data_IF_891215043789
#
_entry.id   IF_891215043789
#
_cell.length_a   1.000
_cell.length_b   1.000
_cell.length_c   1.000
_cell.angle_alpha   90.00
_cell.angle_beta   90.00
_cell.angle_gamma   90.00
#
_symmetry.space_group_name_H-M   'P 1'
#
loop_
_entity.id
_entity.type
_entity.pdbx_description
1 polymer ?
#
# COMPACT_ATOMS: atom_id res chain seq x y z
N UNK A 1 -1.89 23.03 -1.03
CA UNK A 1 -3.00 22.18 -0.98
C UNK A 1 -2.40 20.68 -0.84
N UNK A 2 -2.34 19.68 0.31
CA UNK A 2 -2.98 19.67 1.47
C UNK A 2 -1.93 19.48 2.58
N UNK A 3 -2.58 20.65 3.52
CA UNK A 3 -1.92 20.57 4.93
C UNK A 3 -2.45 19.92 5.63
N UNK A 4 -2.23 18.87 6.75
CA UNK A 4 -2.33 17.81 7.94
C UNK A 4 -1.17 17.81 8.31
N UNK A 5 -0.47 18.62 9.34
CA UNK A 5 -0.98 18.91 10.60
C UNK A 5 -1.18 17.42 11.47
N UNK A 6 -0.26 17.56 12.11
CA UNK A 6 0.24 17.12 13.40
C UNK A 6 -1.26 16.28 14.52
N UNK A 7 -1.09 14.91 14.20
CA UNK A 7 -1.58 13.99 15.18
C UNK A 7 -0.45 12.88 16.06
N UNK A 8 0.19 13.56 17.19
CA UNK A 8 1.22 13.01 17.61
C UNK A 8 0.53 11.77 18.46
N UNK A 9 1.01 10.41 18.30
CA UNK A 9 0.61 9.77 19.44
C UNK A 9 2.01 8.51 18.27
N UNK A 10 2.80 8.02 19.32
CA UNK A 10 3.98 7.23 19.16
C UNK A 10 3.43 6.25 18.62
N UNK A 11 3.35 5.83 17.42
CA UNK A 11 4.04 4.31 16.69
C UNK A 11 4.50 5.15 15.31
N UNK A 12 5.70 4.15 14.86
CA UNK A 12 6.18 3.69 13.91
C UNK A 12 5.47 4.08 12.64
N UNK A 13 6.10 5.19 11.99
CA UNK A 13 5.51 5.73 10.71
C UNK A 13 5.25 4.76 9.47
N UNK A 14 4.11 3.94 9.66
CA UNK A 14 3.72 2.54 9.00
C UNK A 14 3.50 3.14 7.10
N UNK A 15 3.92 3.45 6.18
CA UNK A 15 3.75 4.09 4.59
C UNK A 15 3.11 2.90 4.10
N UNK A 16 1.27 2.50 4.08
CA UNK A 16 0.66 1.76 3.37
C UNK A 16 1.53 1.40 1.45
N UNK A 17 2.11 2.57 1.05
CA UNK A 17 2.12 2.80 0.25
C UNK A 17 3.74 2.71 -0.48
N UNK A 18 4.04 2.60 0.62
CA UNK A 18 6.10 1.85 1.04
C UNK A 18 6.58 0.54 -0.29
N UNK A 19 7.32 1.04 -0.96
CA UNK A 19 8.13 0.22 -1.82
C UNK A 19 9.09 -0.34 -1.35
N UNK A 20 9.48 -1.68 -2.03
CA UNK A 20 10.18 -2.47 -1.97
C UNK A 20 11.04 -2.36 -2.95
N UNK A 21 12.44 -3.21 -3.36
CA UNK A 21 13.11 -2.76 -4.63
C UNK A 21 12.77 -3.64 -5.74
N UNK A 22 11.32 -4.46 -5.40
CA UNK A 22 10.95 -4.70 -7.00
C UNK A 22 9.96 -3.94 -7.19
N UNK A 23 9.72 -2.69 -6.38
CA UNK A 23 8.52 -1.49 -6.60
C UNK A 23 7.46 -2.09 -5.95
N UNK A 24 7.26 -3.45 -5.54
CA UNK A 24 6.05 -3.73 -4.91
C UNK A 24 5.67 -3.03 -3.39
N UNK A 25 4.04 -2.92 -3.56
CA UNK A 25 3.70 -2.21 -2.37
C UNK A 25 3.02 -3.65 -1.07
N UNK A 26 3.02 -3.06 -0.18
CA UNK A 26 1.86 -4.32 0.72
C UNK A 26 0.62 -4.12 -0.54
N UNK A 27 0.02 -3.94 -0.96
CA UNK A 27 -1.26 -4.31 -1.54
C UNK A 27 -0.71 -4.97 -3.08
N UNK A 28 0.49 -5.54 -3.33
CA UNK A 28 1.10 -6.35 -4.22
C UNK A 28 1.34 -7.71 -3.92
N UNK A 29 1.81 -7.39 -2.82
CA UNK A 29 1.60 -9.01 -1.95
C UNK A 29 0.56 -9.59 -1.47
N UNK A 30 -0.38 -8.30 -0.39
CA UNK A 30 -1.96 -8.99 -0.57
C UNK A 30 -2.11 -9.82 -2.00
N UNK A 31 -2.47 -9.36 -2.67
CA UNK A 31 -3.17 -9.74 -3.56
C UNK A 31 -2.60 -11.14 -4.37
N UNK A 32 -1.16 -10.98 -4.78
CA UNK A 32 -0.19 -12.23 -4.87
C UNK A 32 -0.57 -13.41 -3.80
N UNK A 33 -0.65 -13.10 -2.71
CA UNK A 33 -0.92 -14.42 -1.69
C UNK A 33 -2.60 -14.73 -1.00
N UNK A 34 -3.24 -13.88 -2.72
CA UNK A 34 -4.91 -14.26 -2.00
C UNK A 34 -5.44 -13.85 -0.51
N UNK A 35 -5.03 -12.80 -0.16
CA UNK A 35 -4.85 -12.16 1.05
C UNK A 35 -6.26 -11.25 1.53
N UNK A 36 -7.32 -11.48 0.70
CA UNK A 36 -8.46 -10.60 0.85
C UNK A 36 -8.82 -9.52 1.92
N UNK A 37 -8.69 -10.49 3.50
CA UNK A 37 -8.36 -9.80 4.47
C UNK A 37 -7.80 -8.56 4.75
N UNK A 38 -6.57 -8.59 4.31
CA UNK A 38 -5.39 -7.91 4.30
C UNK A 38 -5.33 -6.58 3.18
N UNK A 39 -6.29 -7.14 2.10
CA UNK A 39 -6.23 -6.39 1.19
C UNK A 39 -6.90 -5.11 1.34
N UNK A 40 -8.45 -5.98 2.19
CA UNK A 40 -9.48 -5.13 2.53
C UNK A 40 -8.69 -4.42 3.26
N UNK A 41 -7.94 -4.60 4.58
CA UNK A 41 -7.84 -3.74 5.32
C UNK A 41 -6.40 -2.26 4.84
N UNK A 42 -5.71 -2.67 4.09
CA UNK A 42 -4.95 -2.02 2.98
C UNK A 42 -5.92 -1.00 2.30
N UNK A 43 -6.63 -1.34 1.59
CA UNK A 43 -7.45 -0.35 0.74
C UNK A 43 -8.22 0.63 1.59
N UNK A 44 -8.95 -0.10 3.02
CA UNK A 44 -9.48 0.69 3.93
C UNK A 44 -8.26 2.12 4.36
N UNK A 45 -6.95 1.36 4.75
CA UNK A 45 -5.80 2.85 4.88
C UNK A 45 -5.51 3.43 3.76
N UNK A 46 -6.21 3.80 2.63
CA UNK A 46 -6.14 4.43 1.38
C UNK A 46 -5.09 3.83 0.48
N UNK A 47 -4.66 2.29 0.76
CA UNK A 47 -3.08 2.35 0.06
C UNK A 47 -3.84 2.21 -1.57
N UNK A 48 -3.07 2.71 -2.33
CA UNK A 48 -2.80 2.90 -3.98
C UNK A 48 -2.97 1.98 -4.93
N UNK A 49 -4.14 1.52 -4.91
CA UNK A 49 -4.48 0.42 -6.17
C UNK A 49 -4.06 0.08 -7.53
N UNK A 50 -3.22 1.77 -7.84
CA UNK A 50 -2.87 1.54 -9.56
C UNK A 50 -1.57 1.84 -9.39
N UNK A 51 -0.81 1.49 -8.17
CA UNK A 51 0.50 1.68 -7.17
C UNK A 51 1.41 0.45 -8.68
N UNK A 52 2.38 0.71 -9.68
CA UNK A 52 3.07 0.25 -10.46
C UNK A 52 4.71 -0.50 -10.05
N UNK A 53 4.46 -2.28 -9.64
CA UNK A 53 5.76 -2.52 -9.55
C UNK A 53 6.79 -2.22 -10.50
N UNK A 54 7.86 -3.15 -10.80
CA UNK A 54 8.82 -2.68 -11.72
C UNK A 54 8.73 -3.39 -13.01
N UNK A 55 7.69 -4.28 -12.91
CA UNK A 55 7.54 -4.90 -14.06
C UNK A 55 6.08 -3.96 -14.98
N UNK A 56 5.27 -3.51 -14.10
CA UNK A 56 4.64 -2.08 -14.92
C UNK A 56 3.14 -2.60 -14.27
N UNK A 57 2.70 -3.60 -13.73
CA UNK A 57 1.87 -4.33 -13.16
C UNK A 57 1.36 -3.12 -12.07
N UNK A 58 0.41 -3.12 -11.54
CA UNK A 58 -0.36 -2.50 -10.42
C UNK A 58 -0.93 -3.89 -9.68
N UNK A 59 -1.12 -4.05 -8.32
CA UNK A 59 -1.65 -4.96 -7.78
C UNK A 59 -3.18 -5.19 -7.94
N UNK A 60 -4.03 -4.60 -8.43
CA UNK A 60 -5.13 -5.31 -9.46
C UNK A 60 -4.59 -6.20 -10.66
N UNK A 61 -3.55 -5.86 -11.43
CA UNK A 61 -2.97 -6.61 -12.74
C UNK A 61 -2.58 -7.96 -12.53
N UNK A 62 -2.27 -8.65 -11.24
CA UNK A 62 -1.26 -9.51 -10.49
C UNK A 62 -2.84 -10.29 -9.79
#
# INVERSE_FOLDING_TARGET
>A
MQLILVFNRAVVILDVNAKDNEGQSPLHYAVMCEREDIAKFLVKQNADKDTKDSDGNSPVDL
#
